data_IF_815481235493
#
_entry.id   IF_815481235493
#
_cell.length_a   1.000
_cell.length_b   1.000
_cell.length_c   1.000
_cell.angle_alpha   90.00
_cell.angle_beta   90.00
_cell.angle_gamma   90.00
#
_symmetry.space_group_name_H-M   'P 1'
#
loop_
_entity.id
_entity.type
_entity.pdbx_description
1 polymer ?
#
# COMPACT_ATOMS: atom_id res chain seq x y z
N UNK A 1 11.41 8.61 0.79
CA UNK A 1 12.48 9.57 0.27
C UNK A 1 11.43 10.74 -0.21
N UNK A 2 10.28 10.01 -0.83
CA UNK A 2 9.24 10.57 -2.15
C UNK A 2 8.15 11.75 -1.01
N UNK A 3 7.90 11.07 0.23
CA UNK A 3 7.35 12.68 1.29
C UNK A 3 8.18 13.52 1.19
N UNK A 4 9.57 13.36 1.62
CA UNK A 4 10.12 14.48 1.97
C UNK A 4 10.48 15.74 0.77
N UNK A 5 10.65 14.77 -0.35
CA UNK A 5 10.84 15.49 -1.44
C UNK A 5 9.45 16.10 -2.24
N UNK A 6 7.92 15.90 -1.86
CA UNK A 6 6.95 16.39 -2.14
C UNK A 6 6.55 17.63 -0.91
N UNK A 7 7.20 17.39 0.41
CA UNK A 7 7.40 18.45 1.42
C UNK A 7 8.05 19.49 0.75
N UNK A 8 8.86 19.41 0.69
CA UNK A 8 10.31 20.34 -0.14
C UNK A 8 9.54 21.01 -1.54
N UNK A 9 9.08 20.48 -2.27
CA UNK A 9 8.65 20.42 -3.58
C UNK A 9 6.74 21.28 -3.35
N UNK A 10 6.42 21.17 -2.58
CA UNK A 10 5.14 21.44 -2.56
C UNK A 10 4.69 22.25 -0.99
N UNK A 11 5.57 22.48 -0.30
CA UNK A 11 5.38 23.17 0.98
C UNK A 11 4.62 23.00 1.76
N UNK A 12 3.22 22.19 1.59
CA UNK A 12 2.38 21.56 2.47
C UNK A 12 1.53 20.21 2.14
N UNK A 13 1.98 19.55 2.88
CA UNK A 13 0.46 18.25 3.18
C UNK A 13 -1.02 18.83 3.22
N UNK A 14 -1.62 19.13 2.84
CA UNK A 14 -3.09 19.17 3.40
C UNK A 14 -3.65 17.81 3.55
N UNK A 15 -3.32 16.92 4.11
CA UNK A 15 -3.68 15.90 4.87
C UNK A 15 -3.68 16.08 6.08
N UNK A 16 -2.60 17.23 6.55
CA UNK A 16 -2.80 17.50 8.02
C UNK A 16 -2.66 18.91 8.47
N UNK A 17 -3.76 19.28 7.28
CA UNK A 17 -4.12 20.73 7.68
C UNK A 17 -5.66 20.83 8.54
N UNK A 18 -6.19 19.44 8.98
CA UNK A 18 -7.43 18.88 9.54
C UNK A 18 -6.48 18.88 11.34
N UNK A 19 -5.68 18.59 10.87
CA UNK A 19 -4.74 17.92 12.07
C UNK A 19 -4.28 18.97 12.92
N UNK A 20 -3.26 19.83 12.24
CA UNK A 20 -2.70 21.19 12.79
C UNK A 20 -3.87 21.91 14.00
N UNK A 21 -4.89 21.56 13.58
CA UNK A 21 -6.02 22.51 14.48
C UNK A 21 -6.33 22.13 15.81
N UNK A 22 -5.72 20.37 15.97
CA UNK A 22 -6.42 19.85 17.02
C UNK A 22 -4.86 18.94 17.96
N UNK A 23 -4.42 19.25 18.67
CA UNK A 23 -3.28 19.03 19.27
C UNK A 23 -3.36 17.64 19.90
N UNK A 24 -4.72 17.27 20.35
CA UNK A 24 -5.13 15.78 20.92
C UNK A 24 -5.08 15.08 19.74
N UNK A 25 -4.86 15.18 18.48
CA UNK A 25 -5.29 14.48 16.98
C UNK A 25 -4.21 14.23 16.63
N UNK A 26 -3.06 15.13 16.88
CA UNK A 26 -1.95 15.00 16.46
C UNK A 26 -1.03 14.21 17.85
N UNK A 27 -1.15 14.25 19.06
CA UNK A 27 -0.95 13.10 20.04
C UNK A 27 -0.86 11.96 19.90
N UNK A 28 -2.06 11.67 19.37
CA UNK A 28 -2.63 10.67 18.94
C UNK A 28 -2.08 9.56 17.97
N UNK A 29 -1.72 10.61 16.72
CA UNK A 29 -1.78 10.15 15.59
C UNK A 29 0.05 10.26 15.73
N UNK A 30 0.56 10.69 16.34
CA UNK A 30 2.16 10.71 16.62
C UNK A 30 2.79 9.39 18.11
N UNK A 31 1.79 9.35 18.81
CA UNK A 31 1.98 8.50 19.38
C UNK A 31 1.55 7.16 18.94
N UNK A 32 0.87 6.77 18.11
CA UNK A 32 0.01 5.59 16.92
C UNK A 32 1.27 5.35 16.46
N UNK A 33 2.09 6.16 15.55
CA UNK A 33 3.34 6.27 14.71
C UNK A 33 4.81 5.39 15.62
N UNK A 34 4.36 6.37 16.76
CA UNK A 34 6.03 5.91 17.97
C UNK A 34 5.82 4.64 18.44
N UNK A 35 4.42 4.27 18.41
CA UNK A 35 4.53 2.77 18.66
C UNK A 35 4.64 1.68 17.68
N UNK A 36 4.44 2.32 17.03
CA UNK A 36 3.96 1.28 15.41
C UNK A 36 5.70 1.06 14.94
N UNK A 37 6.64 2.38 15.17
CA UNK A 37 7.75 2.08 14.57
C UNK A 37 8.55 1.51 15.54
N UNK A 38 8.16 1.34 17.30
CA UNK A 38 9.07 0.83 18.03
C UNK A 38 8.44 -0.90 17.82
N UNK A 39 6.81 -1.32 17.67
CA UNK A 39 6.60 -2.76 17.36
C UNK A 39 7.33 -3.63 16.46
N UNK A 40 7.99 -2.28 14.83
CA UNK A 40 8.48 -2.21 14.29
C UNK A 40 10.07 -3.04 14.32
N UNK A 41 10.39 -2.26 14.74
CA UNK A 41 12.19 -2.34 15.52
C UNK A 41 12.24 -3.63 16.46
N UNK A 42 11.05 -3.86 16.54
CA UNK A 42 11.29 -5.19 18.09
C UNK A 42 12.45 -6.38 17.13
N UNK A 43 11.86 -7.03 16.47
CA UNK A 43 12.84 -7.97 15.90
C UNK A 43 14.00 -7.55 15.35
N UNK A 44 14.47 -6.17 14.77
CA UNK A 44 15.49 -6.04 14.76
C UNK A 44 16.47 -5.74 16.03
N UNK A 45 15.77 -5.22 17.05
CA UNK A 45 16.50 -5.14 18.19
C UNK A 45 16.30 -6.27 19.17
N UNK A 46 15.62 -7.27 18.86
CA UNK A 46 15.96 -9.00 19.98
C UNK A 46 16.76 -9.82 19.08
N UNK A 47 17.26 -9.38 17.79
CA UNK A 47 18.02 -10.31 16.69
C UNK A 47 19.29 -9.95 16.97
N UNK A 48 19.68 -8.23 17.29
CA UNK A 48 21.20 -7.49 17.60
C UNK A 48 20.76 -7.73 19.16
N UNK A 49 20.23 -7.99 20.11
CA UNK A 49 20.45 -7.72 21.41
C UNK A 49 20.73 -9.64 21.70
N UNK A 50 21.22 -10.78 20.49
CA UNK A 50 21.06 -12.25 21.19
C UNK A 50 22.41 -12.74 20.61
N UNK A 51 23.24 -12.67 21.68
CA UNK A 51 24.72 -12.92 21.69
C UNK A 51 25.06 -14.59 21.29
N UNK A 52 24.10 -14.81 20.36
CA UNK A 52 24.15 -16.87 20.14
C UNK A 52 24.31 -16.50 18.73
N UNK A 53 25.57 -17.04 18.20
CA UNK A 53 25.74 -16.83 16.76
C UNK A 53 24.28 -17.97 16.12
N UNK A 54 23.66 -17.52 15.79
CA UNK A 54 22.14 -18.06 15.34
C UNK A 54 22.87 -18.34 13.44
N UNK A 55 22.12 -19.08 13.31
CA UNK A 55 22.39 -19.83 11.70
C UNK A 55 21.47 -19.64 11.16
N UNK A 56 21.24 -18.77 9.93
CA UNK A 56 20.69 -18.37 9.15
C UNK A 56 19.52 -19.33 8.76
N UNK A 57 18.54 -19.37 9.29
CA UNK A 57 16.79 -20.02 8.73
C UNK A 57 16.85 -19.58 7.35
N UNK A 58 16.05 -20.72 6.80
CA UNK A 58 14.92 -20.78 5.31
C UNK A 58 13.80 -19.29 5.53
N UNK A 59 13.38 -18.96 6.65
CA UNK A 59 12.84 -17.80 7.09
C UNK A 59 13.25 -16.62 7.01
N UNK A 60 14.53 -16.13 7.79
CA UNK A 60 14.85 -14.88 7.28
C UNK A 60 15.65 -14.75 5.80
N UNK A 61 15.65 -15.88 5.22
CA UNK A 61 16.13 -15.70 3.49
C UNK A 61 14.77 -15.37 3.25
N UNK A 62 13.72 -15.86 3.19
CA UNK A 62 12.29 -15.74 2.49
C UNK A 62 11.48 -14.11 3.05
N UNK A 63 11.85 -13.45 3.84
CA UNK A 63 11.63 -12.61 5.20
C UNK A 63 11.87 -11.72 4.28
N UNK A 64 13.53 -11.49 4.31
CA UNK A 64 14.35 -10.39 3.65
C UNK A 64 14.09 -10.46 2.51
N UNK A 65 14.01 -11.36 1.41
CA UNK A 65 13.65 -11.62 0.28
C UNK A 65 12.03 -10.68 -0.30
N UNK A 66 11.04 -11.09 0.45
CA UNK A 66 10.08 -10.31 0.58
C UNK A 66 10.07 -8.76 0.74
N UNK A 67 10.54 -8.53 1.89
CA UNK A 67 10.92 -6.97 2.18
C UNK A 67 11.15 -6.21 1.16
N UNK A 68 12.79 -6.72 0.55
CA UNK A 68 13.51 -6.12 0.15
C UNK A 68 12.55 -6.02 -1.66
N UNK A 69 12.05 -6.79 -2.14
CA UNK A 69 10.99 -6.88 -3.26
C UNK A 69 9.84 -5.97 -2.92
N UNK A 70 9.13 -5.73 -1.99
CA UNK A 70 8.40 -4.76 -1.41
C UNK A 70 8.45 -3.72 -1.57
N UNK A 71 10.13 -3.22 -0.40
CA UNK A 71 10.54 -2.03 -0.58
C UNK A 71 10.85 -2.01 -2.32
N UNK A 72 11.60 -2.43 -2.79
CA UNK A 72 11.47 -2.29 -4.41
C UNK A 72 10.37 -1.76 -5.12
N UNK A 73 9.57 -2.19 -5.35
CA UNK A 73 8.05 -2.27 -5.88
C UNK A 73 7.38 -1.01 -5.05
N UNK A 74 7.05 -0.62 -3.88
CA UNK A 74 7.40 0.75 -3.19
C UNK A 74 7.97 1.65 -3.64
N UNK A 75 9.14 1.79 -3.72
CA UNK A 75 10.11 2.53 -4.13
C UNK A 75 10.06 3.51 -5.44
N UNK A 76 10.22 1.97 -6.26
CA UNK A 76 9.51 2.12 -7.97
C UNK A 76 8.22 3.14 -8.01
N UNK A 77 7.10 2.48 -7.17
CA UNK A 77 5.75 3.07 -7.48
C UNK A 77 5.65 4.89 -7.39
N UNK A 78 6.34 4.93 -6.32
CA UNK A 78 6.26 6.60 -5.24
C UNK A 78 7.03 7.08 -6.43
N UNK A 79 8.45 6.63 -6.91
CA UNK A 79 8.81 7.58 -7.91
C UNK A 79 8.51 7.81 -9.16
N UNK A 80 7.50 6.82 -9.75
CA UNK A 80 7.18 6.47 -10.88
C UNK A 80 5.95 7.50 -10.74
N UNK A 81 5.37 7.19 -9.66
CA UNK A 81 3.50 8.60 -9.50
C UNK A 81 4.56 10.12 -9.33
N UNK A 82 5.77 10.07 -9.01
CA UNK A 82 6.36 11.28 -8.31
C UNK A 82 6.32 12.25 -9.95
N UNK A 83 7.29 10.91 -10.93
CA UNK A 83 7.87 11.73 -12.15
C UNK A 83 6.30 12.19 -12.81
N UNK A 84 5.22 11.20 -12.70
CA UNK A 84 4.26 11.11 -13.58
C UNK A 84 3.37 12.30 -13.41
N UNK A 85 3.33 13.13 -12.06
CA UNK A 85 2.82 14.16 -11.56
C UNK A 85 3.31 15.29 -11.90
N UNK A 86 4.97 15.34 -12.14
CA UNK A 86 5.45 16.41 -12.10
C UNK A 86 5.65 16.61 -13.92
N UNK A 87 5.25 15.90 -14.86
CA UNK A 87 5.08 16.58 -15.81
C UNK A 87 3.54 17.13 -16.34
N UNK A 88 3.96 18.15 -16.85
CA UNK A 88 2.79 19.05 -17.26
C UNK A 88 1.63 18.28 -18.34
N UNK A 89 2.53 17.41 -19.00
CA UNK A 89 1.07 16.62 -19.94
C UNK A 89 0.44 15.87 -19.47
N UNK A 90 0.62 15.44 -18.18
CA UNK A 90 -0.33 14.41 -17.63
C UNK A 90 -1.01 15.16 -16.32
N UNK A 91 -1.00 16.32 -16.39
CA UNK A 91 -2.14 17.16 -15.82
C UNK A 91 -3.82 16.43 -16.31
N UNK A 92 -4.33 16.42 -14.93
CA UNK A 92 -6.08 15.33 -15.19
C UNK A 92 -5.67 14.50 -15.83
N UNK A 93 -4.15 13.78 -15.54
CA UNK A 93 -4.84 11.80 -16.18
C UNK A 93 -4.15 11.23 -14.99
N UNK A 94 -4.43 9.74 -14.83
CA UNK A 94 -4.03 8.68 -13.81
C UNK A 94 -3.05 8.33 -14.28
N UNK A 95 -2.19 7.74 -12.97
CA UNK A 95 -0.83 7.61 -13.27
C UNK A 95 -0.83 6.14 -13.94
N UNK A 96 -0.54 6.03 -15.16
CA UNK A 96 -0.72 4.86 -15.69
C UNK A 96 0.45 3.78 -16.38
N UNK A 97 1.79 4.37 -15.83
CA UNK A 97 2.82 4.03 -16.38
C UNK A 97 3.60 2.77 -15.27
N UNK A 98 4.69 2.25 -15.73
CA UNK A 98 5.29 1.27 -15.46
C UNK A 98 4.23 0.61 -14.01
N UNK A 99 4.94 -0.02 -12.94
CA UNK A 99 4.20 -0.49 -12.04
C UNK A 99 2.40 -0.46 -12.11
N UNK A 100 2.54 0.80 -12.12
CA UNK A 100 0.73 0.88 -12.05
C UNK A 100 0.07 0.65 -13.13
N UNK A 101 0.50 0.32 -14.50
CA UNK A 101 0.08 -0.57 -15.25
C UNK A 101 -0.32 -1.80 -15.18
N UNK A 102 0.15 -2.66 -13.92
CA UNK A 102 -0.14 -3.93 -13.45
C UNK A 102 -0.74 -3.89 -12.35
N UNK A 103 -1.26 -2.94 -11.72
CA UNK A 103 -1.84 -2.59 -10.40
C UNK A 103 -2.05 -1.54 -9.93
N UNK A 104 -3.68 -0.80 -9.46
CA UNK A 104 -3.61 0.89 -9.35
C UNK A 104 -3.11 0.65 -8.06
N UNK A 105 -2.36 0.28 -6.83
CA UNK A 105 -1.99 0.55 -5.97
C UNK A 105 -0.72 -0.25 -5.71
N UNK A 106 0.23 -0.21 -6.83
CA UNK A 106 1.29 -1.03 -6.15
C UNK A 106 2.30 -0.73 -5.15
N UNK A 107 2.25 0.36 -4.98
CA UNK A 107 2.81 1.02 -3.27
C UNK A 107 2.06 0.41 -2.02
N UNK A 108 1.14 0.25 -2.09
CA UNK A 108 0.45 -0.46 -0.71
C UNK A 108 0.70 -2.01 -0.68
N UNK A 109 0.90 -2.47 -1.94
CA UNK A 109 1.31 -4.25 -2.08
C UNK A 109 2.53 -3.99 -1.94
N UNK A 110 3.54 -3.31 -2.54
CA UNK A 110 4.72 -2.97 -1.82
C UNK A 110 5.50 -2.83 -0.08
N UNK A 111 4.06 -1.92 0.56
CA UNK A 111 3.93 -1.96 2.08
C UNK A 111 3.90 -3.42 2.24
N UNK A 112 2.52 -3.98 2.06
CA UNK A 112 1.98 -4.98 2.38
C UNK A 112 3.32 -6.21 2.75
N UNK A 113 4.13 -6.26 1.71
CA UNK A 113 4.82 -7.43 0.92
C UNK A 113 5.86 -7.32 2.42
N UNK A 114 6.27 -6.15 2.63
CA UNK A 114 7.57 -5.51 3.04
C UNK A 114 7.38 -5.66 4.43
N UNK A 115 5.71 -5.54 5.37
CA UNK A 115 5.67 -5.98 6.41
C UNK A 115 5.26 -7.21 6.69
N UNK A 116 4.66 -8.07 5.84
CA UNK A 116 4.46 -9.72 5.91
C UNK A 116 5.96 -10.10 5.81
N UNK A 117 7.00 -9.53 5.30
CA UNK A 117 8.54 -10.10 4.96
C UNK A 117 8.99 -9.46 6.60
N UNK A 118 8.66 -8.72 7.23
CA UNK A 118 9.56 -8.42 8.68
C UNK A 118 9.01 -9.73 9.58
N UNK A 119 7.77 -9.89 9.65
CA UNK A 119 6.93 -10.75 10.37
C UNK A 119 7.36 -12.29 9.77
N UNK A 120 7.55 -12.74 8.60
CA UNK A 120 8.16 -14.05 8.21
C UNK A 120 9.85 -14.33 8.67
N UNK A 121 10.44 -13.02 8.83
CA UNK A 121 11.86 -13.15 9.14
C UNK A 121 11.71 -13.33 10.71
N UNK A 122 10.74 -12.83 11.66
CA UNK A 122 10.67 -13.36 12.43
C UNK A 122 10.18 -14.38 13.12
N UNK A 123 9.72 -15.30 12.62
CA UNK A 123 9.31 -16.34 12.95
C UNK A 123 10.11 -17.34 13.39
N UNK A 124 11.43 -17.36 13.43
CA UNK A 124 12.44 -18.04 13.61
C UNK A 124 12.84 -17.64 15.22
N UNK A 125 12.63 -16.46 15.74
CA UNK A 125 12.41 -15.62 17.04
C UNK A 125 11.68 -16.08 18.39
N UNK A 126 10.27 -16.10 17.84
CA UNK A 126 8.58 -15.85 17.98
C UNK A 126 9.02 -16.96 19.15
N UNK A 127 8.79 -16.76 20.19
CA UNK A 127 8.28 -17.91 21.25
C UNK A 127 6.78 -17.36 21.58
N UNK A 128 5.79 -18.27 22.12
CA UNK A 128 4.72 -18.50 23.06
C UNK A 128 3.55 -17.38 22.43
N UNK A 129 3.85 -16.27 23.83
CA UNK A 129 2.80 -15.51 23.00
C UNK A 129 3.23 -14.14 21.97
N UNK A 130 4.74 -14.23 21.67
CA UNK A 130 5.09 -13.14 20.57
C UNK A 130 4.96 -13.64 19.33
N UNK A 131 4.17 -14.85 19.14
CA UNK A 131 3.12 -15.06 17.70
C UNK A 131 2.24 -13.97 17.60
N UNK A 132 1.67 -12.90 18.83
CA UNK A 132 0.58 -11.93 18.72
C UNK A 132 1.34 -10.57 17.66
N UNK A 133 2.35 -10.75 17.63
CA UNK A 133 2.96 -9.70 16.43
C UNK A 133 2.53 -9.79 15.18
N UNK A 134 1.89 -10.81 14.78
CA UNK A 134 1.21 -11.48 13.19
C UNK A 134 -0.05 -9.90 13.28
N UNK A 135 -0.59 -9.56 14.51
CA UNK A 135 -1.54 -8.20 14.26
C UNK A 135 -0.67 -7.13 13.79
N UNK A 136 0.27 -6.81 13.83
CA UNK A 136 1.03 -5.64 12.98
C UNK A 136 0.68 -5.71 11.52
N UNK A 137 0.97 -6.73 10.85
CA UNK A 137 0.56 -6.69 9.52
C UNK A 137 -1.25 -6.82 9.11
N UNK A 138 -1.32 -7.37 9.62
CA UNK A 138 -2.93 -7.68 9.51
C UNK A 138 -3.84 -6.56 9.59
N UNK A 139 -3.09 -6.03 10.99
CA UNK A 139 -3.86 -4.35 11.07
C UNK A 139 -3.34 -3.38 9.79
N UNK A 140 -2.36 -3.48 9.62
CA UNK A 140 -1.59 -2.65 8.21
C UNK A 140 -2.84 -3.60 7.18
N UNK A 141 -2.84 -4.37 6.98
CA UNK A 141 -3.99 -4.57 5.58
C UNK A 141 -5.36 -4.41 5.58
N UNK A 142 -5.84 -4.59 6.89
CA UNK A 142 -6.75 -4.36 6.99
C UNK A 142 -7.17 -2.58 6.92
N UNK A 143 -6.31 -2.17 7.50
CA UNK A 143 -6.90 -0.36 7.56
C UNK A 143 -6.30 -0.34 6.10
N UNK A 144 -5.54 -0.29 4.77
CA UNK A 144 -5.46 -0.40 3.75
C UNK A 144 -6.54 -0.60 3.37
N UNK A 145 -6.86 -1.94 3.30
CA UNK A 145 -8.23 -2.68 2.51
C UNK A 145 -9.30 -1.75 2.48
N UNK A 146 -9.69 -1.49 3.97
CA UNK A 146 -10.88 -0.83 4.42
C UNK A 146 -11.16 0.48 5.29
N UNK A 147 -10.19 1.08 5.19
CA UNK A 147 -10.20 2.75 5.77
C UNK A 147 -9.59 3.35 4.93
N UNK A 148 -8.22 3.86 5.33
CA UNK A 148 -7.52 4.89 4.80
C UNK A 148 -6.49 4.94 3.56
N UNK A 149 -6.47 3.57 3.41
CA UNK A 149 -5.66 3.01 1.80
C UNK A 149 -6.41 3.21 0.66
N UNK A 150 -6.81 2.23 -0.09
CA UNK A 150 -7.74 2.08 -1.33
C UNK A 150 -8.63 2.71 -1.45
N UNK A 151 -9.54 2.57 -0.50
CA UNK A 151 -11.06 3.38 -0.39
C UNK A 151 -11.21 4.15 -1.14
N UNK A 152 -10.52 5.32 -0.04
CA UNK A 152 -10.10 6.50 -0.08
C UNK A 152 -9.45 7.56 -1.54
N UNK A 153 -8.48 6.51 -1.58
CA UNK A 153 -7.92 6.84 -3.20
C UNK A 153 -9.00 6.94 -4.38
N UNK A 154 -9.45 4.89 -4.05
CA UNK A 154 -10.43 4.97 -5.35
C UNK A 154 -11.29 5.97 -5.58
N UNK A 155 -11.84 6.28 -3.94
CA UNK A 155 -13.34 6.61 -4.01
C UNK A 155 -12.54 8.74 -5.06
N UNK A 156 -11.26 9.25 -4.82
CA UNK A 156 -10.87 10.14 -4.82
C UNK A 156 -10.66 10.32 -6.25
N UNK A 157 -10.01 9.14 -7.03
CA UNK A 157 -9.76 9.10 -8.49
C UNK A 157 -10.92 8.86 -8.88
N UNK A 158 -12.18 8.10 -8.59
CA UNK A 158 -13.76 8.09 -8.97
C UNK A 158 -14.54 9.50 -9.72
N UNK A 159 -13.95 10.62 -8.21
CA UNK A 159 -14.76 11.69 -8.46
C UNK A 159 -14.07 12.96 -9.15
N UNK A 160 -13.04 12.56 -9.55
CA UNK A 160 -11.71 13.22 -10.52
C UNK A 160 -11.86 12.66 -11.89
N UNK A 161 -11.97 11.28 -12.47
CA UNK A 161 -11.72 10.71 -13.44
C UNK A 161 -13.09 9.79 -14.16
N UNK A 162 -14.09 9.30 -13.14
CA UNK A 162 -15.57 8.57 -13.40
C UNK A 162 -15.88 8.59 -14.69
N UNK A 163 -16.28 10.05 -14.85
CA UNK A 163 -16.73 10.53 -16.05
C UNK A 163 -15.91 9.61 -17.19
N UNK A 164 -14.82 9.67 -17.17
CA UNK A 164 -14.01 9.39 -18.51
C UNK A 164 -14.25 8.03 -18.62
N UNK A 165 -14.49 7.76 -20.13
CA UNK A 165 -14.84 5.97 -20.35
C UNK A 165 -13.54 4.92 -20.39
N UNK A 166 -12.30 6.01 -20.41
CA UNK A 166 -10.95 5.28 -20.44
C UNK A 166 -10.74 5.26 -19.44
N UNK A 167 -10.74 5.55 -18.12
CA UNK A 167 -10.84 5.33 -16.52
C UNK A 167 -11.26 4.10 -16.40
N UNK A 168 -12.70 4.38 -16.73
CA UNK A 168 -13.34 3.13 -16.64
C UNK A 168 -12.71 1.87 -17.33
N UNK A 169 -12.50 1.99 -18.32
CA UNK A 169 -11.72 0.89 -18.43
C UNK A 169 -10.34 0.38 -18.07
N UNK A 170 -9.55 1.65 -17.79
CA UNK A 170 -8.18 1.14 -16.88
C UNK A 170 -9.13 0.65 -15.89
N UNK A 171 -10.03 1.39 -14.81
CA UNK A 171 -10.36 0.18 -13.81
C UNK A 171 -11.34 -0.73 -13.63
N UNK A 172 -11.43 -1.06 -15.15
CA UNK A 172 -12.06 -2.94 -15.08
C UNK A 172 -10.81 -3.97 -15.96
N UNK A 173 -9.76 -3.52 -16.04
CA UNK A 173 -8.78 -3.94 -16.16
C UNK A 173 -7.14 -3.95 -15.57
N UNK A 174 -7.61 -3.47 -14.82
CA UNK A 174 -6.50 -3.21 -13.63
C UNK A 174 -6.59 -3.92 -12.36
N UNK A 175 -5.64 -5.06 -11.87
CA UNK A 175 -6.01 -4.98 -10.12
C UNK A 175 -6.27 -4.31 -9.16
N UNK A 176 -6.61 -4.01 -8.28
CA UNK A 176 -6.64 -3.01 -7.53
C UNK A 176 -4.82 -2.98 -6.42
N UNK A 177 -4.66 -4.58 -6.37
CA UNK A 177 -2.99 -4.58 -5.57
C UNK A 177 -2.17 -5.19 -5.94
N UNK A 178 -2.57 -6.48 -6.51
CA UNK A 178 -1.56 -7.59 -6.97
C UNK A 178 -1.07 -6.97 -8.43
N UNK A 179 -0.12 -7.55 -8.51
CA UNK A 179 0.47 -7.01 -10.15
C UNK A 179 -0.19 -8.26 -10.60
N UNK A 180 -0.62 -7.65 -11.65
CA UNK A 180 -0.72 -8.48 -13.03
C UNK A 180 -0.98 -8.04 -14.45
N UNK A 181 -0.76 -8.83 -15.15
CA UNK A 181 -0.98 -7.98 -16.87
C UNK A 181 -2.82 -8.21 -17.13
N UNK A 182 -3.10 -6.34 -17.53
CA UNK A 182 -3.96 -6.12 -17.82
C UNK A 182 -4.55 -7.13 -18.65
N UNK A 183 -4.14 -7.89 -20.05
CA UNK A 183 -4.88 -8.76 -20.67
C UNK A 183 -5.45 -9.67 -19.50
N UNK A 184 -4.18 -10.32 -18.71
CA UNK A 184 -5.21 -11.85 -17.94
C UNK A 184 -6.39 -11.39 -16.90
N UNK A 185 -5.70 -9.81 -16.40
CA UNK A 185 -6.82 -9.31 -15.58
C UNK A 185 -8.63 -9.14 -15.95
N UNK A 186 -8.47 -8.27 -17.22
CA UNK A 186 -9.41 -7.84 -18.01
C UNK A 186 -10.42 -9.50 -18.46
N UNK A 187 -9.67 -10.35 -18.66
CA UNK A 187 -10.70 -11.52 -19.17
C UNK A 187 -11.37 -12.63 -17.66
N UNK A 188 -10.99 -12.40 -16.15
CA UNK A 188 -11.14 -12.91 -15.01
C UNK A 188 -12.29 -12.53 -14.66
N UNK A 189 -13.55 -13.47 -14.51
CA UNK A 189 -14.92 -13.19 -14.16
C UNK A 189 -14.91 -12.49 -12.90
N UNK A 190 -15.95 -11.84 -12.42
CA UNK A 190 -16.10 -10.66 -11.15
C UNK A 190 -15.72 -11.45 -9.82
N UNK A 191 -16.47 -12.51 -9.28
CA UNK A 191 -16.09 -13.23 -8.54
C UNK A 191 -14.78 -13.61 -8.32
N UNK A 192 -13.76 -14.21 -9.28
CA UNK A 192 -12.64 -14.45 -9.07
C UNK A 192 -11.76 -12.86 -8.81
N UNK A 193 -12.19 -11.71 -9.75
CA UNK A 193 -11.58 -10.60 -8.69
C UNK A 193 -12.13 -10.42 -7.75
N UNK A 194 -13.17 -10.35 -7.06
CA UNK A 194 -12.97 -10.09 -5.69
C UNK A 194 -12.43 -11.00 -5.13
N UNK A 195 -12.56 -12.12 -5.52
CA UNK A 195 -12.03 -13.41 -4.03
C UNK A 195 -9.98 -13.35 -4.08
N UNK A 196 -9.32 -13.48 -5.14
CA UNK A 196 -8.73 -14.14 -5.09
C UNK A 196 -7.19 -12.14 -5.27
N UNK A 197 -8.15 -10.83 -5.88
CA UNK A 197 -7.43 -9.60 -6.44
C UNK A 197 -7.88 -8.70 -5.28
N UNK A 198 -8.93 -8.80 -4.54
CA UNK A 198 -9.26 -8.52 -3.19
C UNK A 198 -10.11 -7.15 -4.21
N UNK A 199 -10.83 -7.41 -5.36
CA UNK A 199 -11.75 -6.39 -6.05
C UNK A 199 -13.08 -6.09 -5.06
N UNK A 200 -13.02 -5.51 -3.97
CA UNK A 200 -14.01 -5.46 -3.19
C UNK A 200 -15.28 -4.50 -4.25
N UNK A 201 -16.67 -4.40 -4.09
CA UNK A 201 -17.42 -3.64 -4.48
C UNK A 201 -17.58 -2.38 -3.52
N UNK A 202 -17.18 -1.69 -2.72
CA UNK A 202 -16.85 -0.64 -1.68
C UNK A 202 -15.57 0.21 -2.93
N UNK A 203 -14.75 -0.14 -3.79
CA UNK A 203 -14.22 0.15 -4.09
C UNK A 203 -14.61 0.85 -5.44
N UNK A 204 -15.84 0.53 -6.07
CA UNK A 204 -16.37 0.99 -7.25
C UNK A 204 -17.89 2.26 -6.76
N UNK A 205 -17.85 1.92 -5.77
CA UNK A 205 -19.11 2.90 -5.29
C UNK A 205 -19.24 4.13 -5.77
N UNK A 206 -18.59 4.67 -6.38
CA UNK A 206 -18.60 6.10 -6.65
C UNK A 206 -18.59 5.91 -8.17
N UNK A 207 -18.74 5.46 -9.41
CA UNK A 207 -18.78 5.18 -10.31
C UNK A 207 -20.01 5.20 -10.84
N UNK A 208 -20.51 6.01 -12.28
CA UNK A 208 -21.71 6.40 -12.56
C UNK A 208 -22.16 4.84 -13.19
N UNK A 209 -23.05 4.53 -12.28
CA UNK A 209 -23.96 2.92 -12.68
C UNK A 209 -24.10 3.20 -14.52
N UNK A 210 -23.46 1.72 -14.91
CA UNK A 210 -23.61 1.86 -16.50
C UNK A 210 -25.18 1.36 -16.80
N UNK A 211 -25.69 2.39 -17.08
CA UNK A 211 -27.55 2.07 -17.51
C UNK A 211 -26.95 1.03 -19.05
N UNK A 212 -27.64 0.14 -18.08
CA UNK A 212 -27.58 -1.06 -19.05
C UNK A 212 -29.52 -0.75 -19.62
N UNK A 213 -29.11 -0.28 -21.66
CA UNK A 213 -30.12 -0.17 -22.16
C UNK A 213 -30.44 -1.24 -22.50
#
# INVERSE_FOLDING_TARGET
>A
MFLLMRILNWGEDRRFDEMRGNMGKLVVFWTFQAVWVWTVSLPVTFVNASNGGRLFQPADVIGWTMWVAGFLIEATADQQKLSFKNCQENKGKWCDVGVWKYSRHPNYFGEMLLWWGVYVASLPVLKGAEYLVIFGPVFLTLLLFFVSGIPLLEASADQKYGNLGAYRHYKKTTSPLILLPRGVYGYLPKWCKTVFFFEFPLYSRNLPQETTV
#
